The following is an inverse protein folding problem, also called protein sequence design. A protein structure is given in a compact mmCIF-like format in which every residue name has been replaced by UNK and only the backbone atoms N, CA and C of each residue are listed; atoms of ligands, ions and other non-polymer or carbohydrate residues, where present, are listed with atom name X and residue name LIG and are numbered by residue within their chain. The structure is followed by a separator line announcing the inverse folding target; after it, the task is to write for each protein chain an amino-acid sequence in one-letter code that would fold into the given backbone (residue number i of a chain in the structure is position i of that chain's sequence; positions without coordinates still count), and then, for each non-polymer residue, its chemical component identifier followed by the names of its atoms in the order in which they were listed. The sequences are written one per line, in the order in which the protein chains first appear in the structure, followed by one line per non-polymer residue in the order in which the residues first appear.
data_IF_148699901397
#
_entry.id   IF_148699901397
#
_cell.length_a   1.000
_cell.length_b   1.000
_cell.length_c   1.000
_cell.angle_alpha   90.00
_cell.angle_beta   90.00
_cell.angle_gamma   90.00
#
_symmetry.space_group_name_H-M   'P 1'
#
loop_
_entity.id
_entity.type
_entity.pdbx_description
1 polymer ?
#
# COMPACT_ATOMS: atom_id res chain seq x y z
N UNK A 1 -23.02 2.12 12.88
CA UNK A 1 -22.22 1.05 14.09
C UNK A 1 -22.02 -0.05 12.82
N UNK A 2 -22.90 -0.81 12.65
CA UNK A 2 -22.21 -2.19 12.20
C UNK A 2 -21.17 -2.40 11.33
N UNK A 3 -20.72 -1.51 10.29
CA UNK A 3 -19.35 -1.34 9.75
C UNK A 3 -18.35 -1.11 10.25
N UNK A 4 -18.32 -0.16 11.25
CA UNK A 4 -17.54 -0.13 12.45
C UNK A 4 -16.74 -1.20 13.48
N UNK A 5 -18.27 -1.70 13.86
CA UNK A 5 -18.06 -2.97 14.91
C UNK A 5 -17.34 -4.65 14.24
N UNK A 6 -17.33 -4.57 12.84
CA UNK A 6 -17.04 -5.38 11.75
C UNK A 6 -15.28 -5.07 11.25
N UNK A 7 -14.88 -3.99 10.97
CA UNK A 7 -13.96 -3.34 10.28
C UNK A 7 -12.88 -2.96 11.30
N UNK A 8 -13.30 -2.56 12.33
CA UNK A 8 -12.09 -1.59 13.05
C UNK A 8 -11.11 -2.79 14.16
N UNK A 9 -11.79 -4.13 14.20
CA UNK A 9 -10.94 -4.89 14.87
C UNK A 9 -10.30 -5.65 13.81
N UNK A 10 -9.99 -5.61 12.47
CA UNK A 10 -9.68 -6.01 11.51
C UNK A 10 -8.71 -5.10 10.89
N UNK A 11 -8.95 -3.77 10.78
CA UNK A 11 -8.23 -3.03 10.81
C UNK A 11 -7.06 -2.62 11.80
N UNK A 12 -7.03 -3.07 13.15
CA UNK A 12 -6.61 -2.72 14.13
C UNK A 12 -5.52 -3.49 14.05
N UNK A 13 -6.12 -5.45 13.54
CA UNK A 13 -4.91 -6.01 13.80
C UNK A 13 -4.23 -5.67 12.59
N UNK A 14 -4.51 -5.06 11.38
CA UNK A 14 -3.45 -5.20 10.05
C UNK A 14 -2.94 -3.92 10.21
N UNK A 15 -2.42 -2.85 10.77
CA UNK A 15 -2.18 -1.68 11.10
C UNK A 15 -2.60 -1.47 12.44
N UNK A 16 -1.60 -2.22 13.37
CA UNK A 16 -1.26 -2.01 14.53
C UNK A 16 -0.95 -0.68 15.04
N UNK A 17 -0.15 0.29 14.45
CA UNK A 17 0.37 1.30 15.18
C UNK A 17 -0.33 2.58 14.47
N UNK A 18 -1.50 2.31 13.63
CA UNK A 18 -2.44 3.09 12.92
C UNK A 18 -3.39 3.89 13.99
N UNK A 19 -3.69 5.11 14.17
CA UNK A 19 -5.01 5.53 14.76
C UNK A 19 -5.99 4.71 13.47
N UNK A 20 -7.33 3.89 14.93
CA UNK A 20 -8.38 3.73 13.97
C UNK A 20 -8.93 4.76 13.03
N UNK A 21 -9.08 5.82 12.99
CA UNK A 21 -9.83 6.92 12.24
C UNK A 21 -9.33 6.81 10.50
N UNK A 22 -8.12 6.38 10.57
CA UNK A 22 -7.49 6.18 9.46
C UNK A 22 -7.91 5.08 8.67
N UNK A 23 -8.43 4.46 9.40
CA UNK A 23 -9.43 3.22 8.09
C UNK A 23 -10.51 4.05 7.37
N UNK A 24 -10.86 5.72 7.49
CA UNK A 24 -11.84 6.23 6.94
C UNK A 24 -11.09 6.73 5.65
N UNK A 25 -9.76 6.97 5.79
CA UNK A 25 -8.86 7.43 4.12
C UNK A 25 -8.23 6.20 3.75
N UNK A 26 -8.20 4.90 4.38
CA UNK A 26 -7.65 3.54 3.41
C UNK A 26 -8.17 3.67 2.30
N UNK A 27 -7.34 3.61 0.85
CA UNK A 27 -7.00 3.66 -0.19
C UNK A 27 -7.35 2.02 -0.40
N UNK A 28 -8.62 1.73 -0.29
CA UNK A 28 -9.28 0.50 -0.40
C UNK A 28 -9.64 0.14 -1.51
N UNK A 29 -9.81 1.26 -2.79
CA UNK A 29 -10.50 1.48 -3.83
C UNK A 29 -9.22 1.09 -5.10
N UNK A 30 -7.96 1.47 -4.14
CA UNK A 30 -7.00 0.72 -5.35
C UNK A 30 -6.38 -1.14 -4.82
N UNK A 31 -6.32 -1.07 -3.00
CA UNK A 31 -5.74 -1.82 -3.08
C UNK A 31 -7.00 -3.34 -2.81
N UNK A 32 -7.77 -3.24 -2.63
CA UNK A 32 -8.52 -4.31 -2.77
C UNK A 32 -8.49 -4.94 -4.28
N UNK A 33 -9.01 -4.62 -5.26
CA UNK A 33 -8.35 -5.09 -6.91
C UNK A 33 -7.13 -5.01 -7.30
N UNK A 34 -6.28 -4.32 -6.53
CA UNK A 34 -4.93 -4.86 -6.66
C UNK A 34 -4.27 -6.24 -5.68
N UNK A 35 -4.78 -6.77 -5.11
CA UNK A 35 -4.40 -7.78 -4.23
C UNK A 35 -5.01 -9.30 -5.33
N UNK A 36 -6.19 -9.00 -6.13
CA UNK A 36 -6.77 -10.10 -7.14
C UNK A 36 -5.84 -9.35 -8.09
N UNK A 37 -5.21 -9.02 -8.89
CA UNK A 37 -4.61 -8.84 -9.78
C UNK A 37 -2.99 -9.64 -9.16
N UNK A 38 -2.49 -9.20 -8.19
CA UNK A 38 -1.66 -9.67 -7.81
C UNK A 38 -1.63 -11.05 -7.48
N UNK A 39 -2.63 -11.79 -7.12
CA UNK A 39 -2.90 -13.33 -7.39
C UNK A 39 -3.00 -13.70 -8.53
N UNK A 40 -3.94 -13.21 -9.26
CA UNK A 40 -3.78 -13.65 -10.67
C UNK A 40 -2.30 -13.64 -11.48
N UNK A 41 -1.78 -12.20 -11.58
CA UNK A 41 -0.25 -12.39 -11.92
C UNK A 41 0.17 -13.11 -11.99
N UNK A 42 0.24 -13.39 -10.41
CA UNK A 42 1.27 -14.65 -9.90
C UNK A 42 1.46 -16.09 -10.43
N UNK A 43 0.24 -16.43 -10.90
CA UNK A 43 0.21 -17.26 -11.63
C UNK A 43 0.71 -17.49 -12.87
N UNK A 44 0.72 -16.59 -13.55
CA UNK A 44 1.44 -16.46 -15.02
C UNK A 44 3.05 -15.83 -15.24
N UNK A 45 3.19 -15.29 -14.16
CA UNK A 45 4.60 -15.31 -13.60
C UNK A 45 5.06 -14.65 -12.54
N UNK A 46 6.05 -15.42 -12.18
CA UNK A 46 6.68 -16.16 -10.89
C UNK A 46 7.93 -14.73 -10.26
N UNK A 47 8.02 -13.80 -11.08
CA UNK A 47 8.00 -12.34 -10.30
C UNK A 47 7.14 -11.20 -11.17
N UNK A 48 6.32 -11.61 -9.64
CA UNK A 48 5.23 -10.49 -9.25
C UNK A 48 5.60 -10.10 -7.68
N UNK A 49 5.49 -9.18 -7.42
CA UNK A 49 6.14 -8.07 -6.03
C UNK A 49 4.96 -7.15 -5.84
N UNK A 50 4.66 -7.31 -4.53
CA UNK A 50 3.48 -6.30 -3.86
C UNK A 50 4.77 -5.30 -3.04
N UNK A 51 4.06 -4.06 -3.00
CA UNK A 51 4.43 -2.91 -2.09
C UNK A 51 3.54 -2.29 -1.62
N UNK A 52 3.45 -1.82 -0.25
CA UNK A 52 2.62 -0.83 0.62
C UNK A 52 3.50 0.02 0.83
N UNK A 53 3.22 1.41 0.15
CA UNK A 53 4.01 2.96 1.35
C UNK A 53 2.75 3.17 2.08
N UNK A 54 3.75 2.88 3.74
CA UNK A 54 3.06 2.77 5.05
C UNK A 54 3.53 4.18 6.10
N UNK A 55 4.59 4.86 5.58
CA UNK A 55 5.23 6.19 6.07
C UNK A 55 4.29 7.15 6.06
N UNK A 56 4.14 7.44 7.53
CA UNK A 56 3.56 8.69 7.85
C UNK A 56 4.68 9.87 7.88
N UNK A 57 3.63 10.76 6.97
CA UNK A 57 4.52 11.71 6.13
C UNK A 57 4.66 13.11 7.63
N UNK A 58 5.95 13.89 7.62
CA UNK A 58 6.06 14.96 9.04
C UNK A 58 5.17 16.09 8.29
N UNK A 59 4.16 16.28 7.70
CA UNK A 59 2.98 17.60 7.34
C UNK A 59 2.13 17.02 8.81
N UNK A 60 1.82 18.71 9.24
CA UNK A 60 0.87 18.98 10.24
C UNK A 60 1.18 18.13 11.54
N UNK A 61 2.34 17.37 11.69
CA UNK A 61 2.34 17.06 12.69
C UNK A 61 2.42 15.21 12.53
N UNK A 62 2.09 14.74 11.60
CA UNK A 62 2.40 13.43 10.94
C UNK A 62 0.80 13.19 10.18
N UNK A 63 1.09 12.93 9.15
CA UNK A 63 -0.32 12.27 8.03
C UNK A 63 -0.03 11.00 7.37
N UNK A 64 -0.69 10.31 7.24
CA UNK A 64 -1.15 8.69 6.87
C UNK A 64 -0.68 8.93 5.26
N UNK A 65 -0.40 8.40 4.78
CA UNK A 65 -0.05 8.31 3.37
C UNK A 65 -0.87 8.27 2.41
N UNK A 66 -0.91 9.62 1.10
CA UNK A 66 -2.36 9.65 0.48
C UNK A 66 -1.51 8.49 -0.69
N UNK A 67 -2.75 8.35 -2.08
CA UNK A 67 -2.72 8.27 -3.17
C UNK A 67 -1.73 8.88 -3.66
N UNK A 68 -0.47 7.96 -4.35
CA UNK A 68 0.52 8.84 -4.99
C UNK A 68 1.78 9.56 -3.72
N UNK A 69 1.92 9.03 -2.62
CA UNK A 69 2.38 9.86 -1.67
C UNK A 69 4.11 9.16 -2.17
N UNK A 70 3.81 8.04 -2.65
CA UNK A 70 5.31 7.37 -2.55
C UNK A 70 5.95 7.77 -3.96
N UNK A 71 5.41 8.57 -4.88
CA UNK A 71 6.27 8.93 -6.24
C UNK A 71 7.78 9.58 -6.11
N UNK A 72 8.02 10.94 -4.87
CA UNK A 72 8.86 11.13 -4.88
C UNK A 72 9.78 10.15 -4.60
N UNK A 73 9.76 9.18 -3.81
CA UNK A 73 10.58 7.90 -3.20
C UNK A 73 11.20 7.15 -4.64
N UNK A 74 10.14 6.90 -5.55
CA UNK A 74 10.43 6.32 -6.44
C UNK A 74 10.82 6.99 -7.94
N UNK A 75 11.23 7.68 -7.61
CA UNK A 75 12.27 8.34 -8.75
C UNK A 75 13.18 9.80 -7.98
N UNK A 76 13.54 9.01 -6.60
CA UNK A 76 14.50 9.57 -5.71
C UNK A 76 14.42 11.40 -5.98
N UNK A 77 13.42 11.80 -6.32
CA UNK A 77 13.29 13.30 -5.87
C UNK A 77 13.01 13.83 -5.33
N UNK A 78 12.95 13.22 -3.61
CA UNK A 78 12.32 13.86 -2.22
C UNK A 78 12.81 15.02 -1.66
N UNK A 79 14.10 15.20 -2.17
CA UNK A 79 14.77 16.41 -2.10
C UNK A 79 13.84 18.25 -2.46
N UNK A 80 13.04 17.66 -3.42
CA UNK A 80 12.11 19.08 -4.14
C UNK A 80 10.55 18.75 -3.60
N UNK A 81 10.79 17.65 -2.41
CA UNK A 81 9.50 17.90 -1.80
C UNK A 81 9.13 17.86 -0.94
N UNK A 82 9.34 19.17 -0.07
CA UNK A 82 8.88 19.75 1.80
C UNK A 82 8.43 18.68 2.62
N UNK A 83 7.17 18.06 2.13
CA UNK A 83 6.19 17.14 2.90
C UNK A 83 6.97 15.89 3.40
N UNK A 84 8.08 15.50 2.54
CA UNK A 84 8.45 14.37 2.71
C UNK A 84 9.42 14.80 3.72
N UNK A 85 10.11 15.28 4.02
CA UNK A 85 11.53 15.69 4.81
C UNK A 85 11.49 15.25 6.21
N UNK A 86 11.89 14.29 6.68
CA UNK A 86 12.75 13.69 8.10
C UNK A 86 14.11 12.77 8.29
N UNK A 87 14.71 13.79 9.18
CA UNK A 87 16.18 13.16 9.03
C UNK A 87 16.44 12.30 9.29
N UNK A 88 17.07 11.33 7.88
CA UNK A 88 17.59 9.60 8.38
C UNK A 88 16.20 8.85 8.12
N UNK A 89 15.17 9.33 7.74
CA UNK A 89 13.96 8.69 7.57
C UNK A 89 13.97 8.62 5.82
N UNK A 90 14.19 9.91 5.01
CA UNK A 90 13.70 10.13 4.16
C UNK A 90 14.66 9.42 3.19
N UNK A 91 15.63 9.87 3.18
CA UNK A 91 17.14 9.32 2.73
C UNK A 91 16.99 7.78 2.34
N UNK A 92 16.51 7.16 3.71
CA UNK A 92 16.66 5.74 3.88
C UNK A 92 15.72 5.19 2.97
N UNK A 93 14.11 5.78 3.04
CA UNK A 93 13.19 5.09 2.41
C UNK A 93 13.33 5.41 0.97
N UNK A 94 13.64 6.45 0.45
CA UNK A 94 13.65 6.81 -0.95
C UNK A 94 15.02 6.04 -1.41
N UNK A 95 16.22 5.29 -0.81
CA UNK A 95 17.08 4.50 -0.98
C UNK A 95 16.57 2.86 -1.11
N UNK A 96 16.00 2.50 -0.49
CA UNK A 96 14.92 1.33 0.01
C UNK A 96 14.14 1.06 -1.60
N UNK A 97 13.03 2.05 -1.25
CA UNK A 97 12.01 1.77 -2.54
C UNK A 97 13.05 2.54 -4.37
N UNK A 98 13.80 3.31 -4.54
CA UNK A 98 14.51 3.62 -5.59
C UNK A 98 15.46 2.13 -6.19
N UNK A 99 15.94 1.83 -4.85
CA UNK A 99 16.86 0.71 -5.49
C UNK A 99 16.11 -0.49 -6.08
N UNK A 100 15.16 -0.86 -5.29
CA UNK A 100 14.35 -1.95 -5.62
C UNK A 100 13.68 -1.78 -6.95
N UNK A 101 13.00 -0.54 -7.36
CA UNK A 101 12.49 -0.36 -8.61
C UNK A 101 13.44 -0.54 -9.46
N UNK A 102 14.70 -0.27 -8.98
CA UNK A 102 16.00 -0.17 -10.46
C UNK A 102 16.25 -1.81 -10.42
N UNK A 103 16.11 -2.49 -9.53
CA UNK A 103 16.71 -3.78 -9.59
C UNK A 103 15.79 -4.50 -10.20
N UNK A 104 14.39 -4.25 -9.60
CA UNK A 104 13.42 -5.15 -9.94
C UNK A 104 13.62 -4.77 -12.37
N UNK A 105 13.53 -3.62 -12.25
CA UNK A 105 13.83 -3.23 -14.04
C UNK A 105 14.84 -3.63 -14.60
N UNK A 106 16.26 -3.85 -13.81
CA UNK A 106 17.43 -4.39 -14.52
C UNK A 106 17.08 -5.75 -13.97
N UNK A 107 16.61 -6.55 -13.81
CA UNK A 107 16.76 -8.19 -13.16
C UNK A 107 15.31 -9.00 -13.04
N UNK A 108 14.23 -7.71 -12.68
CA UNK A 108 13.05 -9.15 -12.85
C UNK A 108 13.01 -9.36 -11.59
N UNK A 109 13.94 -8.65 -10.28
CA UNK A 109 14.04 -9.19 -8.62
C UNK A 109 14.15 -7.63 -7.76
N UNK A 110 13.52 -7.39 -7.37
CA UNK A 110 13.64 -5.94 -6.48
C UNK A 110 14.34 -6.21 -5.40
N UNK A 111 14.98 -7.15 -5.06
CA UNK A 111 15.72 -7.39 -3.53
C UNK A 111 16.87 -6.99 -3.81
N UNK A 112 17.49 -6.11 -2.73
CA UNK A 112 18.54 -5.47 -2.69
C UNK A 112 19.41 -5.15 -1.07
N UNK A 113 20.70 -4.81 -1.05
CA UNK A 113 21.03 -4.74 0.63
C UNK A 113 20.72 -3.96 1.30
N UNK A 114 19.30 -2.98 0.75
CA UNK A 114 18.48 -1.71 1.96
C UNK A 114 17.42 -2.04 2.15
N UNK A 115 16.97 -3.58 1.79
CA UNK A 115 15.41 -3.92 1.93
C UNK A 115 15.42 -5.31 2.77
N UNK A 116 14.79 -6.11 3.64
CA UNK A 116 14.71 -7.57 3.97
C UNK A 116 14.50 -8.03 2.72
N UNK A 117 14.72 -9.52 2.86
CA UNK A 117 14.30 -10.44 1.93
C UNK A 117 13.06 -10.40 1.91
N UNK A 118 12.66 -9.96 0.20
CA UNK A 118 11.63 -9.93 -0.21
C UNK A 118 10.91 -10.90 -1.06
N UNK A 119 10.23 -12.51 -0.90
CA UNK A 119 9.45 -13.08 -1.49
C UNK A 119 8.89 -12.83 -2.50
N UNK A 120 9.05 -13.24 -3.75
CA UNK A 120 7.78 -13.15 -5.18
C UNK A 120 6.41 -13.46 -4.69
N UNK A 121 5.70 -13.08 -4.74
CA UNK A 121 4.05 -13.36 -5.06
C UNK A 121 3.88 -14.60 -5.19
N UNK A 122 2.39 -15.34 -4.50
CA UNK A 122 2.46 -16.30 -5.30
C UNK A 122 0.54 -16.36 -5.07
N UNK A 123 -0.28 -17.00 -6.16
CA UNK A 123 -1.53 -17.66 -6.00
C UNK A 123 -1.83 -16.85 -4.29
N UNK A 124 -0.91 -17.60 -3.21
CA UNK A 124 -1.74 -18.31 -2.40
C UNK A 124 -1.09 -17.44 -0.99
N UNK A 125 -0.04 -16.83 -1.64
CA UNK A 125 0.92 -15.75 -0.82
C UNK A 125 1.31 -14.65 -1.35
N UNK A 126 0.28 -13.81 -0.61
CA UNK A 126 0.91 -12.34 -1.12
C UNK A 126 2.16 -11.71 -0.17
N UNK A 127 3.08 -11.65 -0.22
CA UNK A 127 4.35 -11.09 0.15
C UNK A 127 4.26 -9.43 -0.28
N UNK A 128 3.90 -8.76 0.82
CA UNK A 128 3.90 -7.14 0.74
C UNK A 128 5.14 -6.47 1.40
N UNK A 129 6.05 -5.64 0.78
CA UNK A 129 7.33 -5.29 1.20
C UNK A 129 6.68 -3.81 1.54
N UNK A 130 5.77 -3.52 3.48
CA UNK A 130 5.52 -2.59 3.41
C UNK A 130 6.61 -1.40 4.25
N UNK A 131 7.04 0.07 3.45
CA UNK A 131 7.70 0.58 3.25
C UNK A 131 7.31 1.56 4.52
N UNK A 132 8.42 1.55 5.75
CA UNK A 132 7.99 2.56 6.75
C UNK A 132 8.50 3.05 8.00
N UNK A 133 8.76 3.72 8.75
CA UNK A 133 9.48 3.65 9.60
C UNK A 133 10.46 2.15 10.18
N UNK A 134 9.85 1.60 10.04
CA UNK A 134 10.32 0.29 10.33
C UNK A 134 9.77 -1.14 8.55
N UNK A 135 10.53 -1.00 8.17
CA UNK A 135 9.95 -1.58 6.66
C UNK A 135 10.66 -2.81 7.05
N UNK A 136 9.28 -3.85 6.29
CA UNK A 136 9.30 -4.77 6.49
C UNK A 136 8.69 -5.78 5.74
N UNK A 137 8.88 -7.66 5.67
CA UNK A 137 7.51 -7.81 4.64
C UNK A 137 6.63 -8.89 5.54
N UNK A 138 5.51 -8.60 5.10
CA UNK A 138 4.69 -9.30 5.95
C UNK A 138 3.69 -9.77 4.34
N UNK A 139 3.39 -11.18 5.04
CA UNK A 139 2.40 -11.97 4.06
C UNK A 139 0.78 -11.72 4.29
N UNK A 140 -0.13 -11.50 3.83
CA UNK A 140 -1.37 -11.69 3.48
C UNK A 140 -2.20 -10.78 4.82
N UNK A 141 -1.15 -10.18 5.11
CA UNK A 141 -1.68 -8.96 6.43
C UNK A 141 -2.78 -8.36 6.60
N UNK A 142 -3.09 -7.90 5.47
CA UNK A 142 -4.83 -6.98 5.48
C UNK A 142 -5.74 -8.05 4.51
N UNK A 143 -5.46 -8.95 4.41
CA UNK A 143 -6.21 -9.71 3.09
C UNK A 143 -7.53 -10.18 4.12
N UNK A 144 -7.62 -10.18 5.28
CA UNK A 144 -9.04 -10.16 6.11
C UNK A 144 -10.18 -8.96 6.20
N UNK A 145 -9.52 -8.05 6.34
CA UNK A 145 -10.04 -6.12 6.11
C UNK A 145 -10.27 -6.24 4.65
N UNK A 146 -9.45 -6.39 3.90
CA UNK A 146 -9.88 -6.36 2.20
C UNK A 146 -10.86 -6.97 1.48
N UNK A 147 -11.33 -8.27 2.56
CA UNK A 147 -12.18 -9.22 2.29
C UNK A 147 -13.78 -8.48 2.52
N UNK A 148 -14.01 -7.74 3.25
CA UNK A 148 -14.38 -7.35 4.44
C UNK A 148 -15.15 -5.92 3.76
N UNK A 149 -13.93 -5.04 3.57
CA UNK A 149 -14.69 -3.52 3.37
C UNK A 149 -15.36 -3.65 1.83
N UNK A 150 -15.29 -4.24 1.03
CA UNK A 150 -16.23 -4.05 -0.55
C UNK A 150 -17.79 -4.13 0.62
N UNK A 151 -18.07 -4.66 1.65
CA UNK A 151 -19.71 -5.04 2.13
C UNK A 151 -20.04 -3.32 2.24
N UNK A 152 -18.70 -2.22 2.65
CA UNK A 152 -19.60 -1.18 3.09
C UNK A 152 -18.62 -0.05 2.44
N UNK A 153 -17.72 -0.15 1.34
CA UNK A 153 -17.05 0.79 0.68
C UNK A 153 -17.17 0.14 -0.80
N UNK A 154 -17.80 1.33 -2.27
CA UNK A 154 -16.99 1.23 -3.17
C UNK A 154 -15.72 0.63 -3.04
N UNK A 155 -15.18 -0.70 -3.95
CA UNK A 155 -13.95 -0.77 -4.44
C UNK A 155 -13.50 -1.18 -5.78
N UNK A 156 -14.64 -0.99 -6.86
CA UNK A 156 -14.62 -0.43 -8.29
C UNK A 156 -14.66 0.64 -8.67
N UNK A 157 -13.67 1.37 -9.44
CA UNK A 157 -14.21 3.10 -9.80
C UNK A 157 -15.09 2.61 -10.87
N UNK A 158 -15.55 1.42 -11.63
CA UNK A 158 -15.99 1.30 -12.88
C UNK A 158 -17.87 1.88 -12.21
N UNK A 159 -17.91 1.48 -10.97
CA UNK A 159 -19.45 1.32 -10.86
C UNK A 159 -19.62 2.52 -9.91
N UNK A 160 -19.15 4.05 -10.14
CA UNK A 160 -19.22 5.37 -9.75
C UNK A 160 -19.77 6.12 -10.42
N UNK A 161 -19.33 5.81 -12.16
CA UNK A 161 -20.31 6.89 -12.85
C UNK A 161 -21.37 6.10 -13.56
N UNK A 162 -22.08 4.87 -12.75
CA UNK A 162 -23.56 4.31 -12.79
C UNK A 162 -24.44 4.90 -12.28
N UNK A 163 -24.23 5.00 -10.67
CA UNK A 163 -24.51 6.12 -9.91
C UNK A 163 -24.73 7.80 -9.99
N UNK A 164 -23.90 8.17 -10.49
CA UNK A 164 -24.13 9.43 -10.86
C UNK A 164 -25.14 9.81 -11.91
N UNK A 165 -25.00 8.65 -13.05
CA UNK A 165 -26.32 8.77 -13.97
C UNK A 165 -27.77 8.70 -13.87
N UNK A 166 -27.72 8.15 -12.40
CA UNK A 166 -29.26 7.87 -11.95
C UNK A 166 -30.07 9.28 -10.97
N UNK A 167 -28.99 10.22 -11.02
CA UNK A 167 -29.62 11.57 -10.33
C UNK A 167 -29.82 12.61 -11.23
N UNK A 168 -30.00 12.88 -12.57
CA UNK A 168 -29.87 13.58 -13.19
C UNK A 168 -31.73 13.34 -14.05
N UNK A 169 -32.05 13.38 -13.62
CA UNK A 169 -33.87 12.62 -13.79
C UNK A 169 -35.01 13.30 -12.94
#
# INVERSE_FOLDING_TARGET
EKAASELLPLFEKAYPTHNPVDLTVLDSIVRVPLLDYVKERSKMNAQTYSYMFDLELPLDGGWVPWHCADIPYVFANTSFTPYTQEAGVTERIETEIFDSVMSFARTGDPNNSAIPNWPACTPDHIYTLVTSKNTRVECNYDDELMKVIPKYRPTDLRNHSEEEGQIQH
#
